data_IF_060771244373
#
_entry.id   IF_060771244373
#
_cell.length_a   1.000
_cell.length_b   1.000
_cell.length_c   1.000
_cell.angle_alpha   90.00
_cell.angle_beta   90.00
_cell.angle_gamma   90.00
#
_symmetry.space_group_name_H-M   'P 1'
#
loop_
_entity.id
_entity.type
_entity.pdbx_description
1 polymer ?
#
# COMPACT_ATOMS: atom_id res chain seq x y z
N UNK A 1 12.12 -24.33 4.07
CA UNK A 1 10.79 -23.61 4.77
C UNK A 1 10.83 -22.71 3.49
N UNK A 2 9.69 -22.12 2.51
CA UNK A 2 10.38 -20.65 1.88
C UNK A 2 9.79 -19.49 2.74
N UNK A 3 10.13 -18.53 3.22
CA UNK A 3 9.19 -17.57 4.00
C UNK A 3 9.50 -16.61 2.74
N UNK A 4 8.45 -16.12 2.77
CA UNK A 4 8.09 -14.83 2.07
C UNK A 4 7.74 -13.78 2.87
N UNK A 5 7.53 -12.65 2.28
CA UNK A 5 6.90 -11.43 3.28
C UNK A 5 6.23 -10.22 2.21
N UNK A 6 5.41 -9.50 3.42
CA UNK A 6 5.04 -8.32 2.42
C UNK A 6 4.44 -7.52 3.96
N UNK A 7 4.10 -6.32 3.85
CA UNK A 7 3.70 -5.01 5.04
C UNK A 7 4.45 -5.32 6.06
N UNK A 8 5.76 -5.64 6.32
CA UNK A 8 6.39 -5.77 7.65
C UNK A 8 6.49 -6.65 8.29
N UNK A 9 5.73 -8.24 7.49
CA UNK A 9 5.71 -9.71 8.05
C UNK A 9 6.31 -10.13 7.34
N UNK A 10 6.92 -11.14 7.88
CA UNK A 10 7.23 -12.75 7.35
C UNK A 10 6.54 -13.44 7.59
N UNK A 11 5.83 -14.58 6.22
CA UNK A 11 5.19 -15.64 6.40
C UNK A 11 5.82 -16.38 6.41
N UNK A 12 5.50 -17.94 7.09
CA UNK A 12 6.04 -18.99 6.80
C UNK A 12 5.29 -20.57 7.19
N UNK A 13 4.96 -21.40 6.07
CA UNK A 13 4.15 -22.23 6.28
C UNK A 13 3.21 -22.45 4.84
N UNK A 14 3.28 -21.14 4.17
CA UNK A 14 2.48 -21.14 3.14
C UNK A 14 3.25 -21.84 1.53
N UNK A 15 2.78 -22.05 0.99
CA UNK A 15 3.27 -22.35 -1.00
C UNK A 15 4.22 -21.12 -1.61
N UNK A 16 5.22 -21.50 -1.70
CA UNK A 16 5.94 -20.47 -2.36
C UNK A 16 4.95 -19.55 -3.60
N UNK A 17 4.94 -18.28 -2.82
CA UNK A 17 4.26 -17.35 -3.96
C UNK A 17 4.83 -16.22 -4.75
N UNK A 18 4.67 -16.16 -6.18
CA UNK A 18 5.06 -14.67 -6.34
C UNK A 18 4.61 -13.44 -6.26
N UNK A 19 3.83 -13.64 -5.50
CA UNK A 19 2.70 -11.93 -5.44
C UNK A 19 3.46 -11.66 -3.69
N UNK A 20 4.52 -12.56 -3.23
CA UNK A 20 4.78 -12.25 -2.00
C UNK A 20 6.44 -11.99 -1.63
N UNK A 21 6.96 -11.63 -3.21
CA UNK A 21 8.27 -11.45 -3.29
C UNK A 21 8.81 -9.81 -3.34
N UNK A 22 8.93 -9.73 -1.82
CA UNK A 22 9.86 -8.45 -1.44
C UNK A 22 11.39 -9.44 -0.87
N UNK A 23 11.95 -8.61 -1.06
CA UNK A 23 13.47 -8.62 -0.71
C UNK A 23 14.45 -7.96 0.74
N UNK A 24 14.98 -8.37 1.52
CA UNK A 24 15.77 -7.80 2.57
C UNK A 24 15.20 -7.20 3.36
N UNK A 25 14.49 -8.12 4.42
CA UNK A 25 13.30 -8.13 5.29
C UNK A 25 13.97 -8.94 6.31
N UNK A 26 15.08 -8.94 6.74
CA UNK A 26 15.76 -9.69 7.77
C UNK A 26 15.34 -9.47 9.54
N UNK A 27 15.05 -8.42 9.62
CA UNK A 27 14.19 -8.04 11.18
C UNK A 27 12.60 -7.95 11.05
N UNK A 28 12.11 -8.65 9.99
CA UNK A 28 10.60 -8.25 10.62
C UNK A 28 10.00 -9.72 10.86
N UNK A 29 9.31 -9.49 11.53
CA UNK A 29 8.43 -10.25 12.60
C UNK A 29 7.96 -11.93 11.79
N UNK A 30 8.23 -13.30 11.93
CA UNK A 30 7.79 -14.04 11.29
C UNK A 30 6.86 -14.59 11.99
N UNK A 31 5.70 -14.92 11.49
CA UNK A 31 4.17 -15.54 11.37
C UNK A 31 4.24 -17.32 11.05
N UNK A 32 4.00 -18.14 11.61
CA UNK A 32 4.09 -19.16 11.02
C UNK A 32 2.48 -19.65 10.88
N UNK A 33 2.30 -20.09 9.25
CA UNK A 33 0.71 -19.93 9.29
C UNK A 33 0.31 -21.13 8.89
N UNK A 34 -0.92 -21.89 9.32
CA UNK A 34 -1.28 -22.81 9.83
C UNK A 34 -3.06 -22.83 8.59
N UNK A 35 -3.16 -24.11 8.39
CA UNK A 35 -4.38 -24.16 7.38
C UNK A 35 -5.33 -25.04 8.92
N UNK A 36 -6.49 -23.97 8.47
CA UNK A 36 -7.80 -24.61 9.34
C UNK A 36 -8.74 -24.98 8.45
N UNK A 37 -8.76 -26.55 9.25
CA UNK A 37 -10.52 -27.15 8.19
C UNK A 37 -11.60 -26.94 8.63
N UNK A 38 -11.63 -26.23 9.85
CA UNK A 38 -12.91 -26.39 10.30
C UNK A 38 -13.96 -24.95 9.67
N UNK A 39 -15.19 -25.53 9.41
CA UNK A 39 -15.65 -25.17 8.99
C UNK A 39 -16.50 -23.93 9.23
N UNK A 40 -16.27 -23.82 11.07
CA UNK A 40 -16.62 -22.70 11.61
C UNK A 40 -16.20 -21.71 12.25
N UNK A 41 -14.74 -21.78 11.58
CA UNK A 41 -13.02 -21.23 11.90
C UNK A 41 -13.85 -19.84 11.17
N UNK A 42 -13.17 -18.77 11.53
CA UNK A 42 -13.02 -17.29 11.10
C UNK A 42 -12.20 -17.88 9.74
N UNK A 43 -12.41 -16.84 9.27
CA UNK A 43 -11.81 -16.66 7.97
C UNK A 43 -9.61 -16.34 8.26
N UNK A 44 -9.95 -15.75 9.29
CA UNK A 44 -8.58 -15.57 9.66
C UNK A 44 -8.26 -15.35 11.29
N UNK A 45 -7.53 -15.83 12.03
CA UNK A 45 -7.49 -16.05 13.51
C UNK A 45 -5.44 -15.80 13.62
N UNK A 46 -5.28 -14.68 14.25
CA UNK A 46 -4.12 -14.20 14.48
C UNK A 46 -4.21 -14.13 15.87
N UNK A 47 -2.76 -15.28 16.27
CA UNK A 47 -2.74 -14.96 17.68
C UNK A 47 -1.14 -14.84 17.97
N UNK A 48 -0.81 -13.40 18.18
CA UNK A 48 0.60 -12.45 18.50
C UNK A 48 1.29 -12.84 19.24
N UNK A 49 0.66 -13.51 20.30
CA UNK A 49 1.72 -14.36 21.61
C UNK A 49 2.23 -15.62 21.24
N UNK A 50 1.52 -16.08 20.12
CA UNK A 50 2.33 -17.73 19.87
C UNK A 50 2.89 -16.93 18.47
N UNK A 51 2.62 -16.21 17.35
CA UNK A 51 2.82 -15.47 16.52
C UNK A 51 2.55 -16.62 15.55
N UNK A 52 1.36 -17.51 15.78
CA UNK A 52 0.41 -18.41 14.80
C UNK A 52 -0.78 -17.19 13.98
N UNK A 53 -0.80 -17.39 12.76
CA UNK A 53 -1.62 -17.08 11.46
C UNK A 53 -2.45 -18.56 11.20
N UNK A 54 -3.93 -18.89 11.84
CA UNK A 54 -4.43 -19.97 11.07
C UNK A 54 -5.44 -18.98 10.16
N UNK A 55 -5.03 -19.86 9.01
CA UNK A 55 -5.94 -19.29 7.84
C UNK A 55 -7.11 -20.61 7.45
N UNK A 56 -8.74 -20.19 7.23
CA UNK A 56 -9.36 -21.23 6.81
C UNK A 56 -9.20 -21.86 5.98
N UNK A 57 -9.37 -23.09 5.34
CA UNK A 57 -8.52 -23.74 4.28
C UNK A 57 -9.53 -23.13 2.72
N UNK A 58 -10.68 -22.88 2.81
CA UNK A 58 -11.44 -22.55 1.59
C UNK A 58 -11.02 -21.37 1.34
N UNK A 59 -9.43 -20.41 1.65
CA UNK A 59 -10.07 -19.41 1.50
C UNK A 59 -8.33 -19.44 0.01
N UNK A 60 -9.09 -19.23 -1.08
CA UNK A 60 -7.93 -18.75 -2.27
C UNK A 60 -7.13 -18.71 -1.57
N UNK A 61 -5.65 -18.99 -1.90
CA UNK A 61 -4.21 -18.17 -1.87
C UNK A 61 -4.64 -16.87 -2.32
N UNK A 62 -4.90 -16.71 -3.33
CA UNK A 62 -4.87 -15.19 -4.20
C UNK A 62 -6.10 -14.39 -3.13
N UNK A 63 -6.95 -14.55 -2.76
CA UNK A 63 -7.68 -13.77 -1.71
C UNK A 63 -6.88 -13.61 -0.35
N UNK A 64 -5.88 -14.96 0.10
CA UNK A 64 -5.20 -14.32 1.31
C UNK A 64 -4.30 -13.65 0.98
N UNK A 65 -3.30 -13.65 -0.02
CA UNK A 65 -2.34 -12.48 -0.35
C UNK A 65 -3.62 -11.35 -0.61
N UNK A 66 -4.39 -11.17 -1.11
CA UNK A 66 -4.95 -9.85 -1.19
C UNK A 66 -6.12 -9.64 -1.42
N UNK A 67 -7.44 -9.55 -0.35
CA UNK A 67 -7.10 -8.01 0.36
C UNK A 67 -6.58 -8.74 2.04
N UNK A 68 -7.27 -10.02 2.53
CA UNK A 68 -6.86 -10.46 3.30
C UNK A 68 -5.40 -10.47 4.58
N UNK A 69 -4.58 -10.69 3.50
CA UNK A 69 -3.18 -10.17 4.31
C UNK A 69 -3.16 -8.83 5.28
N UNK A 70 -3.59 -7.76 3.92
CA UNK A 70 -3.91 -6.10 4.93
C UNK A 70 -4.53 -6.29 6.14
N UNK A 71 -5.42 -6.97 6.26
CA UNK A 71 -5.93 -6.66 7.65
C UNK A 71 -4.84 -7.67 9.08
N UNK A 72 -4.24 -8.50 8.27
CA UNK A 72 -2.86 -9.03 9.38
C UNK A 72 -2.29 -8.29 9.14
N UNK A 73 -1.46 -7.88 8.25
CA UNK A 73 -0.58 -6.43 8.51
C UNK A 73 -0.48 -5.29 9.56
N UNK A 74 -2.50 -4.60 9.25
CA UNK A 74 -2.51 -3.98 10.05
C UNK A 74 -2.88 -4.14 11.36
N UNK A 75 -3.12 -5.13 11.80
CA UNK A 75 -3.21 -5.75 12.98
C UNK A 75 -2.09 -6.45 13.98
N UNK A 76 -0.59 -6.48 12.82
CA UNK A 76 0.91 -6.88 13.49
C UNK A 76 0.94 -5.63 13.63
N UNK A 77 0.82 -4.51 12.52
CA UNK A 77 1.54 -3.06 12.85
C UNK A 77 1.10 -2.46 13.93
N UNK A 78 -0.32 -2.47 14.08
CA UNK A 78 -0.40 -1.79 15.38
C UNK A 78 0.40 -2.77 16.82
N UNK A 79 0.19 -3.71 16.96
CA UNK A 79 0.81 -4.57 18.08
C UNK A 79 2.17 -4.00 18.38
N UNK A 80 2.64 -3.94 17.03
CA UNK A 80 4.55 -3.73 17.32
C UNK A 80 4.41 -1.99 17.41
N UNK A 81 3.51 -0.91 17.33
CA UNK A 81 3.94 0.06 17.38
C UNK A 81 4.40 1.00 16.13
N UNK A 82 3.80 0.21 15.38
CA UNK A 82 3.95 0.94 13.51
C UNK A 82 2.12 1.43 13.46
N UNK A 83 2.26 2.39 12.45
CA UNK A 83 0.29 2.46 11.98
C UNK A 83 0.07 1.51 10.67
N UNK A 84 -0.89 1.75 10.76
CA UNK A 84 -1.56 1.68 9.20
C UNK A 84 -2.70 2.23 8.81
N UNK A 85 -2.45 2.16 6.95
CA UNK A 85 -4.06 3.27 6.54
C UNK A 85 -4.02 2.73 4.95
N UNK A 86 -5.68 3.26 5.12
CA UNK A 86 -5.79 2.38 3.09
C UNK A 86 -4.54 3.59 2.64
N UNK A 87 -3.90 2.81 2.32
CA UNK A 87 -3.05 4.11 0.92
C UNK A 87 -2.63 2.92 0.57
N UNK A 88 -1.75 3.73 -1.06
CA UNK A 88 -0.32 3.17 -1.34
C UNK A 88 0.54 4.06 -1.20
N UNK A 89 1.98 3.60 -2.20
CA UNK A 89 2.74 4.19 -2.12
C UNK A 89 3.98 4.16 -3.32
N UNK A 90 4.45 4.83 -3.73
CA UNK A 90 5.36 4.80 -5.30
C UNK A 90 6.83 4.68 -4.58
N UNK A 91 7.75 4.36 -5.53
CA UNK A 91 8.72 4.56 -5.00
C UNK A 91 9.19 5.49 -6.11
N UNK A 92 10.45 7.00 -5.80
CA UNK A 92 10.60 7.85 -6.30
C UNK A 92 12.25 8.10 -6.28
N UNK A 93 13.45 8.76 -6.82
CA UNK A 93 14.52 9.30 -6.48
C UNK A 93 14.85 9.50 -4.66
N UNK A 94 14.35 10.34 -4.23
CA UNK A 94 14.58 10.52 -2.91
C UNK A 94 13.50 9.48 -1.54
N UNK A 95 13.37 8.30 -1.96
CA UNK A 95 12.73 7.98 -0.96
C UNK A 95 11.07 7.34 -2.05
N UNK A 96 9.88 6.58 -1.06
CA UNK A 96 8.51 6.54 -1.22
C UNK A 96 7.64 7.87 -1.27
N UNK A 97 6.43 8.09 -2.28
CA UNK A 97 5.67 8.97 -1.77
C UNK A 97 3.88 8.12 -1.14
N UNK A 98 3.68 8.38 -0.05
CA UNK A 98 2.34 7.68 0.48
C UNK A 98 1.16 8.25 -0.74
N UNK A 99 0.67 7.76 -1.49
CA UNK A 99 -0.76 8.09 -2.39
C UNK A 99 -2.10 7.88 -1.12
N UNK A 100 -2.62 8.62 -0.71
CA UNK A 100 -3.65 8.44 0.16
C UNK A 100 -4.83 8.80 -0.50
N UNK A 101 -6.08 8.89 0.04
CA UNK A 101 -7.36 9.03 -0.66
C UNK A 101 -8.62 8.31 -0.32
N UNK A 102 -9.98 8.37 0.25
CA UNK A 102 -11.06 7.79 -0.09
C UNK A 102 -11.12 6.99 -0.85
N UNK A 103 -11.69 5.86 -0.42
CA UNK A 103 -12.31 4.81 -1.32
C UNK A 103 -12.68 5.19 -2.31
N UNK A 104 -12.41 4.86 -3.69
CA UNK A 104 -12.85 5.37 -4.41
C UNK A 104 -11.95 6.50 -5.21
N UNK A 105 -11.58 6.84 -4.44
CA UNK A 105 -10.47 8.26 -4.88
C UNK A 105 -9.52 7.60 -6.29
N UNK A 106 -9.42 6.48 -7.04
CA UNK A 106 -8.64 5.96 -8.03
C UNK A 106 -7.13 5.89 -7.17
N UNK A 107 -6.90 5.75 -6.33
CA UNK A 107 -5.78 5.46 -5.99
C UNK A 107 -5.12 4.39 -6.57
N UNK A 108 -5.58 2.75 -6.53
CA UNK A 108 -5.05 1.46 -7.42
C UNK A 108 -5.25 2.30 -8.71
N UNK A 109 -5.96 2.50 -9.94
CA UNK A 109 -6.04 3.32 -10.76
C UNK A 109 -4.61 4.14 -10.99
N UNK A 110 -4.73 4.57 -10.57
CA UNK A 110 -2.88 6.01 -10.93
C UNK A 110 -2.35 4.84 -10.98
N UNK A 111 -2.16 3.96 -9.07
CA UNK A 111 -0.60 3.35 -9.12
C UNK A 111 -0.11 2.64 -10.47
N UNK A 112 -1.34 1.25 -10.86
CA UNK A 112 -1.51 0.70 -12.02
C UNK A 112 -0.77 1.42 -12.88
N UNK A 113 -1.67 2.69 -13.66
CA UNK A 113 -1.06 3.37 -14.09
C UNK A 113 0.56 4.34 -14.50
N UNK A 114 0.56 4.38 -13.28
CA UNK A 114 2.16 4.83 -12.84
C UNK A 114 2.93 3.32 -13.11
N UNK A 115 2.78 2.00 -12.83
CA UNK A 115 3.72 1.38 -13.01
C UNK A 115 3.59 0.98 -14.69
N UNK A 116 2.60 1.35 -14.99
CA UNK A 116 2.82 0.71 -16.82
C UNK A 116 3.39 1.57 -17.25
N UNK A 117 4.35 3.14 -16.62
CA UNK A 117 5.68 3.78 -17.33
C UNK A 117 6.93 3.75 -16.64
N UNK A 118 6.81 2.59 -15.89
CA UNK A 118 7.90 2.20 -15.15
C UNK A 118 8.13 2.48 -13.68
N UNK A 119 7.43 3.48 -13.33
CA UNK A 119 7.29 3.89 -11.80
C UNK A 119 7.11 2.84 -11.12
N UNK A 120 7.85 2.50 -9.66
CA UNK A 120 8.13 1.49 -8.72
C UNK A 120 6.87 1.36 -8.05
N UNK A 121 5.92 0.69 -8.05
CA UNK A 121 4.91 0.46 -6.48
C UNK A 121 5.34 -0.31 -5.38
N UNK A 122 5.41 0.17 -4.54
CA UNK A 122 5.89 -0.12 -3.13
C UNK A 122 4.76 -0.97 -2.33
N UNK A 123 3.43 -0.41 -2.27
CA UNK A 123 2.64 -0.97 -2.21
C UNK A 123 0.90 0.01 -2.63
N UNK A 124 0.14 -1.35 -2.64
CA UNK A 124 -1.33 -0.41 -2.92
C UNK A 124 -1.93 -0.97 -1.68
N UNK A 125 -3.55 -1.01 -1.30
CA UNK A 125 -4.23 -1.14 -0.47
C UNK A 125 -4.27 -0.45 1.04
N UNK A 126 -3.21 -1.17 1.06
CA UNK A 126 -2.40 -0.80 3.12
C UNK A 126 -0.90 -0.67 2.68
N UNK A 127 -1.11 0.52 3.56
CA UNK A 127 0.19 1.47 3.55
C UNK A 127 0.68 1.24 5.26
N UNK A 128 1.64 -0.35 5.75
CA UNK A 128 2.18 0.10 6.86
C UNK A 128 3.50 1.32 6.86
N UNK A 129 3.42 2.08 8.16
CA UNK A 129 4.76 2.62 8.13
C UNK A 129 5.23 2.42 9.63
N UNK A 130 6.22 2.53 10.02
CA UNK A 130 7.28 3.09 11.06
C UNK A 130 8.63 3.81 11.32
N UNK A 131 9.41 4.51 11.82
CA UNK A 131 10.26 5.26 11.88
C UNK A 131 10.72 5.81 10.56
N UNK A 132 9.59 6.70 9.94
CA UNK A 132 9.89 6.79 8.24
C UNK A 132 10.28 6.16 7.19
N UNK A 133 9.39 5.00 7.70
CA UNK A 133 9.99 3.98 6.79
C UNK A 133 8.68 3.77 6.42
N UNK A 134 8.64 3.25 4.87
CA UNK A 134 7.18 2.36 4.27
C UNK A 134 7.46 0.82 4.27
N UNK A 135 6.48 -0.29 4.27
CA UNK A 135 7.03 -1.74 4.19
C UNK A 135 6.36 -1.96 2.86
N UNK A 136 6.57 -2.44 1.70
CA UNK A 136 6.42 -2.88 0.69
C UNK A 136 5.17 -4.14 1.04
N UNK A 137 4.10 -3.60 0.48
CA UNK A 137 3.34 -4.84 -0.04
C UNK A 137 3.23 -5.65 -0.74
N UNK A 138 2.69 -6.48 -0.95
CA UNK A 138 2.32 -7.77 -2.06
C UNK A 138 2.47 -7.29 -3.12
N UNK A 139 3.15 -8.14 -4.03
CA UNK A 139 3.45 -7.93 -5.78
C UNK A 139 2.24 -7.71 -6.53
N UNK A 140 1.30 -7.47 -6.09
CA UNK A 140 -0.28 -6.96 -7.17
C UNK A 140 -1.00 -5.46 -6.98
N UNK A 141 -1.64 -5.60 -7.62
CA UNK A 141 -2.53 -4.17 -7.80
C UNK A 141 -4.09 -4.91 -8.47
N UNK A 142 -4.82 -5.19 -7.72
CA UNK A 142 -6.34 -5.46 -7.97
C UNK A 142 -7.02 -4.14 -8.28
N UNK A 143 -7.62 -4.02 -9.58
CA UNK A 143 -8.60 -3.36 -10.20
C UNK A 143 -9.46 -3.27 -10.28
N UNK A 144 -10.70 -2.58 -9.57
CA UNK A 144 -12.22 -3.11 -10.36
C UNK A 144 -12.64 -2.61 -11.73
N UNK A 145 -13.64 -3.08 -12.52
CA UNK A 145 -14.08 -3.74 -14.04
C UNK A 145 -13.91 -2.88 -14.06
N UNK A 146 -14.38 -1.26 -14.30
CA UNK A 146 -14.36 -0.45 -14.44
C UNK A 146 -12.81 1.05 -14.83
N UNK A 147 -11.91 -0.10 -14.10
CA UNK A 147 -10.91 0.47 -14.00
C UNK A 147 -9.81 0.64 -15.76
N UNK A 148 -9.53 1.37 -16.21
CA UNK A 148 -8.67 1.54 -17.76
C UNK A 148 -7.57 0.29 -17.34
N UNK A 149 -7.97 -0.82 -18.28
CA UNK A 149 -7.24 -1.94 -18.65
C UNK A 149 -6.26 -1.23 -19.71
N UNK A 150 -4.77 -1.00 -19.29
CA UNK A 150 -3.46 -1.12 -20.19
C UNK A 150 -2.99 -2.06 -20.05
N UNK A 151 -3.05 -3.05 -19.22
CA UNK A 151 -1.93 -4.69 -19.05
C UNK A 151 -2.77 -5.73 -19.10
N UNK A 152 -2.68 -6.79 -19.32
CA UNK A 152 -2.84 -8.34 -19.15
C UNK A 152 -2.83 -8.48 -17.80
N UNK A 153 -4.43 -7.65 -16.90
CA UNK A 153 -4.27 -8.56 -15.64
C UNK A 153 -5.08 -9.72 -15.70
N UNK A 154 -5.13 -10.40 -14.37
CA UNK A 154 -5.43 -11.94 -14.77
C UNK A 154 -6.03 -11.85 -13.65
N UNK A 155 -7.66 -12.24 -14.07
CA UNK A 155 -8.78 -12.54 -13.18
C UNK A 155 -8.40 -13.02 -11.83
N UNK A 156 -8.61 -12.35 -10.62
CA UNK A 156 -8.62 -12.77 -9.59
C UNK A 156 -9.40 -14.18 -8.90
N UNK A 157 -10.62 -14.25 -9.02
CA UNK A 157 -11.15 -15.31 -8.99
C UNK A 157 -12.30 -15.19 -9.59
N UNK A 158 -13.59 -16.38 -10.11
CA UNK A 158 -14.93 -15.92 -10.97
C UNK A 158 -15.35 -15.85 -10.35
N UNK A 159 -16.09 -15.25 -9.18
CA UNK A 159 -16.80 -14.49 -8.64
C UNK A 159 -16.14 -13.13 -8.14
N UNK A 160 -15.34 -13.03 -8.47
CA UNK A 160 -14.39 -11.26 -7.99
C UNK A 160 -14.34 -10.88 -9.81
N UNK A 161 -14.74 -9.65 -10.08
CA UNK A 161 -15.20 -8.95 -11.02
C UNK A 161 -13.64 -8.56 -11.30
N UNK A 162 -12.88 -8.24 -10.44
CA UNK A 162 -11.39 -7.51 -10.39
C UNK A 162 -10.25 -8.31 -11.29
N UNK A 163 -9.64 -7.62 -11.67
CA UNK A 163 -8.40 -8.38 -12.36
C UNK A 163 -6.88 -7.63 -11.95
N UNK A 164 -6.17 -8.58 -11.58
CA UNK A 164 -5.05 -8.85 -10.82
C UNK A 164 -4.01 -8.00 -12.04
N UNK A 165 -2.86 -7.24 -11.42
CA UNK A 165 -2.18 -6.82 -11.87
C UNK A 165 -0.32 -7.22 -10.98
N UNK A 166 0.51 -7.81 -12.09
CA UNK A 166 1.41 -8.17 -11.29
C UNK A 166 2.97 -7.12 -11.48
N UNK A 167 3.01 -6.70 -9.84
CA UNK A 167 4.39 -6.20 -10.19
C UNK A 167 5.77 -6.66 -9.76
N UNK A 168 6.82 -6.19 -10.23
CA UNK A 168 8.21 -6.31 -10.47
C UNK A 168 8.46 -6.35 -8.73
N UNK A 169 9.51 -7.25 -8.25
CA UNK A 169 10.49 -7.33 -7.13
C UNK A 169 10.34 -5.69 -6.70
N UNK A 170 10.83 -5.83 -5.11
CA UNK A 170 11.15 -4.54 -5.04
C UNK A 170 11.36 -4.57 -3.65
N UNK A 171 12.66 -3.54 -2.55
CA UNK A 171 13.29 -3.54 -1.77
C UNK A 171 11.65 -3.63 0.02
N UNK A 172 12.25 -4.08 0.95
CA UNK A 172 11.08 -4.54 1.80
C UNK A 172 10.56 -3.40 2.06
N UNK A 173 11.39 -2.23 2.25
CA UNK A 173 11.45 -1.01 3.28
C UNK A 173 11.90 0.09 2.36
N UNK A 174 11.24 1.14 2.17
CA UNK A 174 11.98 2.42 1.59
C UNK A 174 11.24 3.40 2.77
N UNK A 175 12.29 4.52 2.33
CA UNK A 175 11.95 6.16 3.19
C UNK A 175 10.72 6.69 3.06
N UNK A 176 10.09 7.83 3.78
CA UNK A 176 9.32 7.80 3.30
C UNK A 176 9.69 9.46 2.44
N UNK A 177 9.38 9.97 1.75
CA UNK A 177 9.62 11.47 1.10
C UNK A 177 8.65 12.61 1.17
N UNK A 178 7.04 11.99 0.96
CA UNK A 178 6.07 12.88 0.77
C UNK A 178 4.82 12.07 1.12
N UNK A 179 4.06 12.88 1.33
CA UNK A 179 2.48 12.49 1.15
C UNK A 179 1.19 13.22 -0.24
N UNK A 180 1.16 12.42 -0.80
CA UNK A 180 0.30 12.67 -2.30
C UNK A 180 -1.54 12.70 -1.88
N UNK A 181 -2.29 13.73 -1.26
CA UNK A 181 -3.53 13.40 -1.01
C UNK A 181 -4.06 13.83 -2.57
N UNK A 182 -5.10 12.61 -2.59
CA UNK A 182 -6.23 12.48 -3.99
C UNK A 182 -7.27 13.30 -3.51
N UNK A 183 -7.96 13.68 -4.82
CA UNK A 183 -9.41 14.51 -4.42
C UNK A 183 -9.52 14.61 -6.22
N UNK A 184 -11.53 14.03 -5.98
CA UNK A 184 -11.89 14.76 -7.46
C UNK A 184 -12.05 15.80 -7.68
N UNK A 185 -12.14 16.11 -8.43
CA UNK A 185 -12.57 17.78 -8.88
C UNK A 185 -12.88 17.91 -10.25
N UNK A 186 -13.87 19.06 -10.97
CA UNK A 186 -14.53 19.52 -11.77
C UNK A 186 -13.61 19.86 -12.97
N UNK A 187 -12.33 20.70 -12.05
CA UNK A 187 -11.09 21.60 -12.87
C UNK A 187 -9.98 20.39 -13.57
N UNK A 188 -9.18 21.33 -14.18
CA UNK A 188 -8.32 20.50 -15.10
C UNK A 188 -7.07 20.02 -13.65
N UNK A 189 -6.06 19.04 -14.09
CA UNK A 189 -5.53 17.96 -12.62
C UNK A 189 -4.20 18.98 -12.59
N UNK A 190 -4.33 19.23 -11.49
CA UNK A 190 -3.20 20.56 -10.73
C UNK A 190 -2.82 19.04 -9.32
N UNK A 191 -1.83 19.24 -8.93
CA UNK A 191 -0.49 19.19 -8.27
C UNK A 191 -0.63 20.29 -7.25
N UNK A 192 -0.95 20.70 -5.94
CA UNK A 192 -0.71 22.00 -5.33
C UNK A 192 -0.27 21.59 -3.47
N UNK A 193 0.93 22.43 -3.27
CA UNK A 193 1.37 21.80 -1.18
C UNK A 193 -0.41 22.06 -0.76
N UNK A 194 -0.25 20.92 -0.15
CA UNK A 194 -1.63 21.15 1.30
C UNK A 194 -1.12 21.51 2.50
N UNK A 195 -1.40 22.65 3.24
CA UNK A 195 -1.47 22.80 4.71
C UNK A 195 -1.24 22.02 5.67
N UNK A 196 -0.33 22.19 6.74
CA UNK A 196 -0.37 20.67 8.03
C UNK A 196 -1.56 21.05 8.37
N UNK A 197 -2.59 21.78 8.94
CA UNK A 197 -4.12 21.41 9.55
C UNK A 197 -4.73 20.54 8.74
N UNK A 198 -5.03 20.71 7.59
CA UNK A 198 -5.38 19.58 6.49
C UNK A 198 -5.17 18.49 6.55
N UNK A 199 -3.34 18.80 6.31
CA UNK A 199 -2.82 17.35 5.86
C UNK A 199 -3.35 16.28 7.01
N UNK A 200 -3.09 16.69 8.54
CA UNK A 200 -3.37 16.19 9.69
C UNK A 200 -4.78 15.58 9.69
N UNK A 201 -6.03 16.28 8.95
CA UNK A 201 -7.27 15.75 9.37
C UNK A 201 -7.52 14.79 8.35
N UNK A 202 -6.77 14.98 7.23
CA UNK A 202 -6.84 14.08 6.07
C UNK A 202 -6.59 12.66 6.71
N UNK A 203 -5.29 12.84 7.22
CA UNK A 203 -4.65 11.55 8.01
C UNK A 203 -5.29 10.83 9.17
N UNK A 204 -6.01 11.72 9.89
CA UNK A 204 -6.38 11.00 10.35
C UNK A 204 -8.04 10.19 10.01
N UNK A 205 -8.79 10.53 9.63
CA UNK A 205 -9.71 10.10 9.05
C UNK A 205 -9.62 8.48 7.98
N UNK A 206 -8.52 8.70 7.39
CA UNK A 206 -8.06 7.46 6.36
C UNK A 206 -7.07 6.22 7.23
N UNK A 207 -7.09 6.46 8.38
CA UNK A 207 -6.01 5.13 9.14
C UNK A 207 -7.26 3.75 8.96
N UNK A 208 -6.61 2.89 9.20
CA UNK A 208 -6.78 1.82 8.59
C UNK A 208 -7.95 1.27 10.44
N UNK A 209 -7.35 1.45 11.39
CA UNK A 209 -8.53 1.55 12.23
C UNK A 209 -8.44 2.85 13.49
N UNK A 210 -10.11 3.10 13.36
CA UNK A 210 -10.43 4.30 13.80
C UNK A 210 -9.96 4.66 15.69
N UNK A 211 -9.99 3.97 15.97
CA UNK A 211 -9.40 3.71 17.43
C UNK A 211 -7.98 5.24 17.70
N UNK A 212 -8.17 5.68 18.82
CA UNK A 212 -7.13 6.05 18.80
C UNK A 212 -5.34 5.90 18.95
N UNK A 213 -4.91 6.89 17.74
CA UNK A 213 -3.53 6.39 17.62
C UNK A 213 -2.64 6.06 19.05
N UNK A 214 -1.75 4.45 18.75
CA UNK A 214 -1.27 3.97 19.38
C UNK A 214 0.02 4.84 19.48
N UNK A 215 0.33 5.42 18.52
CA UNK A 215 1.81 6.37 18.38
C UNK A 215 1.23 7.67 17.64
N UNK A 216 0.65 8.59 18.12
CA UNK A 216 0.59 9.87 18.46
C UNK A 216 1.66 10.40 17.02
N UNK A 217 3.02 10.08 17.53
CA UNK A 217 4.50 10.89 17.15
C UNK A 217 4.61 10.74 15.22
N UNK A 218 4.28 9.05 15.19
CA UNK A 218 3.94 8.53 13.72
C UNK A 218 3.30 9.06 12.60
N UNK A 219 2.32 9.80 13.38
CA UNK A 219 0.98 10.33 12.12
C UNK A 219 1.77 11.84 12.67
N UNK A 220 2.38 12.44 13.35
CA UNK A 220 2.89 14.05 13.53
C UNK A 220 4.30 13.80 12.39
N UNK A 221 4.84 13.07 12.60
CA UNK A 221 6.21 12.58 11.73
C UNK A 221 5.54 12.57 10.21
N UNK A 222 4.59 12.04 10.04
CA UNK A 222 4.15 11.82 8.70
C UNK A 222 3.14 12.84 8.24
N UNK A 223 3.00 13.73 8.91
CA UNK A 223 2.37 15.01 8.40
C UNK A 223 3.30 16.31 8.43
N UNK A 224 4.56 15.98 9.06
CA UNK A 224 5.93 16.80 8.60
C UNK A 224 6.59 17.02 7.65
N UNK A 225 6.02 15.29 6.81
CA UNK A 225 6.31 15.64 5.42
C UNK A 225 5.89 16.48 4.11
N UNK A 226 6.94 16.69 3.56
CA UNK A 226 6.02 17.64 2.21
C UNK A 226 5.07 16.94 2.05
N UNK A 227 3.96 17.82 1.67
CA UNK A 227 2.15 17.34 1.24
C UNK A 227 1.97 17.55 0.46
N UNK A 228 1.47 17.36 -0.54
CA UNK A 228 0.69 17.86 -1.60
C UNK A 228 -0.74 16.84 -1.81
N UNK A 229 -1.62 18.13 -2.52
CA UNK A 229 -2.86 17.48 -2.95
C UNK A 229 -3.21 17.44 -4.56
N UNK A 230 -3.31 16.17 -5.11
CA UNK A 230 -3.59 16.02 -6.88
C UNK A 230 -4.88 15.80 -6.88
N UNK A 231 -5.50 17.31 -7.17
CA UNK A 231 -6.76 17.45 -7.88
C UNK A 231 -7.02 16.71 -8.92
N UNK A 232 -8.10 16.38 -9.44
CA UNK A 232 -8.17 15.64 -11.23
C UNK A 232 -10.03 15.10 -10.69
N UNK A 233 -10.17 15.29 -12.75
CA UNK A 233 -11.23 15.25 -12.67
C UNK A 233 -11.36 13.54 -12.94
N UNK A 234 -12.49 12.90 -12.50
CA UNK A 234 -12.64 11.73 -12.51
C UNK A 234 -13.19 11.55 -14.12
N UNK A 235 -11.89 11.56 -14.45
CA UNK A 235 -11.78 11.23 -15.97
C UNK A 235 -11.05 10.23 -16.56
N UNK A 236 -10.60 9.23 -16.82
CA UNK A 236 -10.00 7.88 -17.46
C UNK A 236 -9.10 8.62 -18.70
N UNK A 237 -9.83 9.61 -19.34
CA UNK A 237 -8.86 10.83 -20.52
C UNK A 237 -7.78 11.71 -20.13
N UNK A 238 -7.88 11.80 -18.66
CA UNK A 238 -7.20 12.92 -17.96
C UNK A 238 -5.95 12.16 -16.81
N UNK A 239 -6.28 11.02 -17.43
CA UNK A 239 -4.92 9.99 -15.91
C UNK A 239 -3.96 10.00 -16.49
N UNK A 240 -3.38 10.20 -17.84
CA UNK A 240 -1.70 10.62 -18.40
C UNK A 240 -1.56 12.37 -17.99
N UNK A 241 -2.41 13.05 -17.32
CA UNK A 241 -1.79 14.04 -16.60
C UNK A 241 -1.75 14.04 -15.40
N UNK A 242 -2.37 13.27 -14.56
CA UNK A 242 -2.03 13.21 -13.46
C UNK A 242 -0.69 12.20 -13.08
N UNK A 243 -0.28 11.10 -13.88
CA UNK A 243 0.41 10.54 -13.96
C UNK A 243 1.82 11.09 -14.15
N UNK A 244 1.83 12.00 -15.39
CA UNK A 244 2.72 12.93 -15.88
C UNK A 244 3.31 14.06 -14.63
N UNK A 245 2.27 14.77 -13.27
CA UNK A 245 2.83 15.34 -12.50
C UNK A 245 3.18 14.42 -11.36
N UNK A 246 2.75 13.37 -11.72
CA UNK A 246 3.71 12.39 -10.44
C UNK A 246 4.81 12.20 -10.40
N UNK A 247 4.91 11.31 -11.80
CA UNK A 247 6.15 11.39 -12.19
C UNK A 247 7.22 12.56 -12.16
N UNK A 248 6.70 13.51 -12.49
CA UNK A 248 7.72 14.65 -12.52
C UNK A 248 8.20 15.02 -11.28
N UNK A 249 7.37 15.10 -9.92
CA UNK A 249 7.27 15.10 -8.73
C UNK A 249 8.15 14.08 -8.20
N UNK A 250 7.99 12.84 -8.29
CA UNK A 250 9.50 11.35 -8.12
C UNK A 250 10.77 12.00 -8.45
N UNK A 251 10.93 12.81 -10.06
CA UNK A 251 12.13 12.76 -10.99
C UNK A 251 13.12 14.15 -9.87
N UNK A 252 12.09 15.18 -9.71
CA UNK A 252 12.57 16.91 -8.81
C UNK A 252 12.65 16.33 -7.44
N UNK A 253 12.25 15.08 -6.59
CA UNK A 253 12.82 15.08 -5.42
C UNK A 253 14.06 14.88 -4.95
N UNK A 254 14.48 13.95 -6.03
CA UNK A 254 16.23 13.29 -6.26
C UNK A 254 17.13 14.62 -6.17
N UNK A 255 16.32 15.63 -7.20
CA UNK A 255 17.41 16.50 -7.16
C UNK A 255 17.86 17.53 -5.98
N UNK A 256 16.45 17.54 -4.88
CA UNK A 256 16.99 18.44 -3.50
C UNK A 256 17.43 17.60 -2.53
N UNK A 257 16.91 16.26 -2.53
CA UNK A 257 18.32 15.28 -1.48
C UNK A 257 19.46 15.84 -1.79
N UNK A 258 20.17 15.76 -2.60
CA UNK A 258 21.50 15.34 -3.17
C UNK A 258 21.96 16.85 -2.40
N UNK A 259 21.33 18.35 -2.82
CA UNK A 259 21.41 19.23 -2.57
C UNK A 259 21.78 19.67 -1.07
N UNK A 260 21.25 18.83 -0.05
CA UNK A 260 21.50 18.99 1.28
C UNK A 260 22.25 17.76 2.35
N UNK A 261 22.98 17.04 1.72
CA UNK A 261 24.03 16.60 2.21
C UNK A 261 25.25 17.05 1.77
#
# INVERSE_FOLDING_TARGET
MTVTGAYGVRLSGLPVDTWLGVSGAPHWPELSCEMDSRSDAPELALDMDTRKLRVRDDIAHSEFVHPLLGRVASQVALARGADAMHAGAVAGSAGAWAVIGPKGAGKSTLLASLNDIGVPIVTDDVLVFRDGAVMAGPRCIDLRPDAPRRGLGIAVRPSDPRSRIALPPIAAEHDLAGVIHLEWSSGETAMQPLDHRDAIRRLLILRSDKGYPRDPQALLDLATLPTLLLKRPRSLKQMDAAVAQVERLLCESGGRAAARR
#
